data_IF_876662589501
#
_entry.id   IF_876662589501
#
_cell.length_a   1.000
_cell.length_b   1.000
_cell.length_c   1.000
_cell.angle_alpha   90.00
_cell.angle_beta   90.00
_cell.angle_gamma   90.00
#
_symmetry.space_group_name_H-M   'P 1'
#
loop_
_entity.id
_entity.type
_entity.pdbx_description
1 polymer ?
#
# COMPACT_ATOMS: atom_id res chain seq x y z
N UNK A 1 -61.47 -9.48 46.31
CA UNK A 1 -60.15 -10.53 45.64
C UNK A 1 -59.25 -9.96 44.30
N UNK A 2 -58.25 -9.71 44.05
CA UNK A 2 -57.07 -8.90 43.09
C UNK A 2 -56.89 -10.21 42.21
N UNK A 3 -57.50 -10.37 41.33
CA UNK A 3 -56.63 -11.07 40.20
C UNK A 3 -55.47 -10.50 39.44
N UNK A 4 -54.23 -10.88 40.13
CA UNK A 4 -52.89 -10.52 39.50
C UNK A 4 -52.33 -10.97 38.15
N UNK A 5 -53.16 -9.72 37.20
CA UNK A 5 -52.03 -10.01 35.54
C UNK A 5 -50.90 -10.26 35.76
N UNK A 6 -50.02 -11.50 35.74
CA UNK A 6 -48.83 -11.46 35.55
C UNK A 6 -48.21 -10.45 34.23
N UNK A 7 -47.40 -9.99 34.37
CA UNK A 7 -47.56 -9.12 32.94
C UNK A 7 -45.37 -10.14 32.60
N UNK A 8 -45.83 -10.89 31.67
CA UNK A 8 -44.46 -11.28 31.27
C UNK A 8 -44.02 -10.16 30.43
N UNK A 9 -42.53 -10.29 31.33
CA UNK A 9 -41.95 -9.64 30.43
C UNK A 9 -41.62 -10.37 29.38
N UNK A 10 -41.92 -10.51 28.12
CA UNK A 10 -40.81 -11.11 27.19
C UNK A 10 -39.37 -9.94 26.84
N UNK A 11 -38.26 -10.34 27.53
CA UNK A 11 -36.93 -9.72 27.52
C UNK A 11 -36.66 -10.31 25.85
N UNK A 12 -36.78 -9.47 25.50
CA UNK A 12 -36.22 -9.12 24.10
C UNK A 12 -35.11 -9.62 24.31
N UNK A 13 -34.43 -10.70 24.17
CA UNK A 13 -33.29 -11.11 24.14
C UNK A 13 -33.13 -10.68 22.93
N UNK A 14 -32.43 -9.30 22.52
CA UNK A 14 -31.43 -9.13 21.56
C UNK A 14 -30.58 -9.78 21.16
N UNK A 15 -30.76 -10.82 19.95
CA UNK A 15 -30.32 -11.91 19.36
C UNK A 15 -29.30 -10.84 18.85
N UNK A 16 -28.32 -10.60 19.25
CA UNK A 16 -27.04 -10.25 18.58
C UNK A 16 -26.55 -11.39 17.30
N UNK A 17 -27.29 -10.93 16.49
CA UNK A 17 -27.30 -11.30 15.07
C UNK A 17 -25.69 -10.98 14.96
N UNK A 18 -25.24 -11.52 14.82
CA UNK A 18 -23.54 -12.04 14.69
C UNK A 18 -23.93 -11.63 12.95
N UNK A 19 -24.07 -10.31 12.24
CA UNK A 19 -24.54 -9.06 11.44
C UNK A 19 -23.15 -10.28 10.58
N UNK A 20 -23.45 -11.27 9.39
CA UNK A 20 -22.19 -12.47 8.82
C UNK A 20 -22.30 -11.21 7.77
N UNK A 21 -21.29 -10.02 7.47
CA UNK A 21 -21.31 -9.45 6.91
C UNK A 21 -20.40 -10.07 4.98
N UNK A 22 -21.91 -10.02 3.75
CA UNK A 22 -21.33 -10.82 3.42
C UNK A 22 -20.32 -9.96 2.39
N UNK A 23 -19.10 -10.09 2.29
CA UNK A 23 -18.08 -9.37 1.40
C UNK A 23 -18.05 -10.18 0.26
N UNK A 24 -17.86 -9.63 -1.16
CA UNK A 24 -17.69 -10.25 -2.34
C UNK A 24 -15.91 -10.64 -2.42
N UNK A 25 -16.14 -12.19 -1.72
CA UNK A 25 -14.69 -12.77 -1.52
C UNK A 25 -13.82 -12.63 -3.42
N UNK A 26 -14.28 -12.53 -4.09
CA UNK A 26 -13.28 -11.82 -5.28
C UNK A 26 -12.50 -10.70 -5.46
N UNK A 27 -13.24 -10.11 -5.14
CA UNK A 27 -12.50 -8.19 -5.34
C UNK A 27 -11.88 -7.90 -4.16
N UNK A 28 -12.16 -8.56 -2.54
CA UNK A 28 -11.27 -8.56 -1.68
C UNK A 28 -9.95 -9.55 -1.89
N UNK A 29 -10.04 -10.48 -1.89
CA UNK A 29 -8.76 -11.00 -2.56
C UNK A 29 -7.83 -10.54 -4.03
N UNK A 30 -8.71 -9.80 -4.56
CA UNK A 30 -7.84 -9.09 -5.93
C UNK A 30 -7.49 -8.10 -5.32
N UNK A 31 -7.94 -7.47 -4.28
CA UNK A 31 -7.39 -6.13 -3.30
C UNK A 31 -6.58 -6.58 -3.30
N UNK A 32 -5.97 -7.35 -2.10
CA UNK A 32 -5.48 -8.43 -0.95
C UNK A 32 -3.90 -8.26 -2.23
N UNK A 33 -4.25 -8.99 -3.28
CA UNK A 33 -3.25 -9.43 -3.88
C UNK A 33 -2.26 -8.12 -4.89
N UNK A 34 -3.18 -6.97 -5.00
CA UNK A 34 -2.22 -6.16 -5.60
C UNK A 34 -1.28 -5.20 -4.92
N UNK A 35 -2.25 -5.13 -3.93
CA UNK A 35 -1.51 -3.92 -2.44
C UNK A 35 -0.51 -5.18 -2.26
N UNK A 36 -0.30 -6.22 -1.73
CA UNK A 36 1.07 -6.97 -1.36
C UNK A 36 1.95 -6.98 -2.39
N UNK A 37 1.39 -6.98 -4.22
CA UNK A 37 2.59 -6.45 -5.00
C UNK A 37 3.41 -5.38 -4.83
N UNK A 38 2.14 -3.99 -4.87
CA UNK A 38 2.97 -2.79 -4.54
C UNK A 38 3.70 -2.23 -3.12
N UNK A 39 2.94 -3.16 -1.96
CA UNK A 39 4.25 -3.04 -1.01
C UNK A 39 5.44 -3.54 -0.84
N UNK A 40 5.60 -4.96 -1.77
CA UNK A 40 6.45 -5.65 -1.68
C UNK A 40 7.78 -5.28 -2.83
N UNK A 41 7.20 -4.31 -3.72
CA UNK A 41 8.07 -4.05 -4.80
C UNK A 41 8.65 -2.73 -4.41
N UNK A 42 7.66 -1.70 -3.69
CA UNK A 42 8.36 -0.24 -3.26
C UNK A 42 9.15 -0.64 -2.06
N UNK A 43 9.38 -1.90 -0.89
CA UNK A 43 10.08 -2.09 -0.14
C UNK A 43 11.32 -2.66 -0.37
N UNK A 44 10.92 -3.82 -1.81
CA UNK A 44 12.40 -4.24 -2.20
C UNK A 44 13.25 -3.07 -3.48
N UNK A 45 12.68 -1.91 -4.19
CA UNK A 45 13.05 -0.90 -4.79
C UNK A 45 14.22 0.17 -3.76
N UNK A 46 13.33 0.39 -3.04
CA UNK A 46 14.07 1.24 -1.50
C UNK A 46 14.97 0.48 -1.04
N UNK A 47 14.57 -0.69 -0.66
CA UNK A 47 15.91 -1.56 0.17
C UNK A 47 16.94 -1.74 -0.61
N UNK A 48 17.05 -2.25 -2.12
CA UNK A 48 18.21 -1.72 -2.94
C UNK A 48 18.60 -0.60 -2.95
N UNK A 49 17.86 0.87 -3.16
CA UNK A 49 18.85 1.89 -3.33
C UNK A 49 19.15 2.41 -1.91
N UNK A 50 19.03 1.81 -0.63
CA UNK A 50 19.94 1.77 0.69
C UNK A 50 20.84 1.19 0.47
N UNK A 51 21.15 0.10 -0.17
CA UNK A 51 22.43 -0.89 0.46
C UNK A 51 23.29 -0.26 -0.79
N UNK A 52 22.70 0.72 -2.15
CA UNK A 52 24.00 0.77 -3.10
C UNK A 52 24.08 2.27 -2.04
N UNK A 53 23.48 3.34 -1.83
CA UNK A 53 23.97 4.52 -1.03
C UNK A 53 24.80 3.65 0.00
N UNK A 54 25.00 2.69 0.76
CA UNK A 54 25.67 2.43 1.85
C UNK A 54 26.92 2.37 0.78
N UNK A 55 26.83 1.19 -0.09
CA UNK A 55 28.14 1.42 -0.56
C UNK A 55 29.09 2.74 -1.23
N UNK A 56 28.16 3.57 -1.27
CA UNK A 56 28.79 4.52 -1.95
C UNK A 56 28.99 5.61 -0.22
N UNK A 57 28.83 5.13 0.65
CA UNK A 57 29.37 5.99 1.62
C UNK A 57 28.21 7.61 1.52
N UNK A 58 27.02 7.31 1.03
CA UNK A 58 26.61 8.86 0.85
C UNK A 58 25.04 8.20 2.14
N UNK A 59 24.70 10.09 2.65
CA UNK A 59 23.68 9.62 3.27
C UNK A 59 21.97 9.47 2.83
N UNK A 60 21.97 8.46 3.76
CA UNK A 60 20.06 7.93 3.25
C UNK A 60 19.41 9.10 3.56
N UNK A 61 18.54 9.06 2.30
CA UNK A 61 17.70 10.31 2.20
C UNK A 61 16.24 9.84 3.25
N UNK A 62 15.56 10.65 4.21
CA UNK A 62 14.75 10.27 5.08
C UNK A 62 13.45 9.51 4.81
N UNK A 63 13.28 9.92 3.24
CA UNK A 63 12.17 9.63 2.43
C UNK A 63 12.28 7.85 2.02
N UNK A 64 13.47 7.40 2.05
CA UNK A 64 13.77 5.70 1.81
C UNK A 64 13.12 4.72 2.67
N UNK A 65 13.75 5.18 4.33
CA UNK A 65 13.07 4.36 5.36
C UNK A 65 11.79 4.69 5.71
N UNK A 66 11.32 5.83 5.30
CA UNK A 66 9.96 6.35 5.52
C UNK A 66 8.99 5.48 4.65
N UNK A 67 8.92 5.49 3.35
CA UNK A 67 8.43 4.22 2.04
C UNK A 67 8.43 2.82 3.14
N UNK A 68 9.52 2.10 3.37
CA UNK A 68 9.98 1.11 3.83
C UNK A 68 9.35 0.93 4.91
N UNK A 69 8.68 1.34 5.90
CA UNK A 69 7.98 1.07 7.08
C UNK A 69 6.40 1.40 6.66
N UNK A 70 6.28 2.48 6.35
CA UNK A 70 4.41 2.07 5.07
C UNK A 70 4.25 1.05 4.46
N UNK A 71 5.05 0.66 3.83
CA UNK A 71 4.51 -1.00 2.94
C UNK A 71 5.03 -1.92 4.44
N UNK A 72 5.96 -1.59 5.58
CA UNK A 72 6.20 -2.96 5.91
C UNK A 72 4.67 -2.76 6.58
N UNK A 73 4.12 -1.93 7.07
CA UNK A 73 2.67 -1.17 7.76
C UNK A 73 1.54 -2.30 7.00
N UNK A 74 1.29 -1.91 5.70
CA UNK A 74 0.50 -2.06 4.84
C UNK A 74 0.54 -3.81 4.93
N UNK A 75 1.54 -4.82 4.61
CA UNK A 75 2.02 -5.90 4.70
C UNK A 75 1.28 -6.83 6.34
N UNK A 76 1.85 -5.75 7.30
CA UNK A 76 1.74 -5.79 8.64
C UNK A 76 -0.40 -6.02 8.92
N UNK A 77 -0.97 -5.06 7.49
CA UNK A 77 -2.49 -4.78 7.62
C UNK A 77 -3.00 -6.11 7.03
N UNK A 78 -2.51 -6.48 5.71
CA UNK A 78 -2.84 -7.55 5.27
C UNK A 78 -3.07 -8.39 5.76
N UNK A 79 -1.53 -8.96 6.54
CA UNK A 79 -1.67 -9.75 7.36
C UNK A 79 -2.89 -10.24 8.69
N UNK A 80 -3.21 -9.20 8.89
CA UNK A 80 -4.31 -8.62 9.93
C UNK A 80 -5.98 -9.33 9.36
N UNK A 81 -5.96 -8.73 7.92
CA UNK A 81 -7.22 -9.28 7.26
C UNK A 81 -7.22 -10.54 6.77
N UNK A 82 -5.88 -11.04 6.57
CA UNK A 82 -5.96 -12.82 6.71
C UNK A 82 -6.51 -13.37 7.61
N UNK A 83 -5.75 -12.96 8.78
CA UNK A 83 -6.26 -13.59 10.39
C UNK A 83 -8.12 -13.29 10.89
N UNK A 84 -8.39 -12.06 10.45
CA UNK A 84 -9.74 -11.88 10.13
C UNK A 84 -10.30 -12.95 9.63
N UNK A 85 -10.21 -12.94 8.35
CA UNK A 85 -10.50 -14.48 7.38
C UNK A 85 -10.85 -15.71 8.05
N UNK A 86 -9.84 -15.98 8.89
CA UNK A 86 -9.52 -16.82 9.35
C UNK A 86 -10.22 -17.28 10.31
N UNK A 87 -11.12 -16.19 11.25
CA UNK A 87 -11.78 -16.12 12.58
C UNK A 87 -13.34 -16.03 12.10
N UNK A 88 -13.41 -16.04 10.70
CA UNK A 88 -14.47 -15.82 10.02
C UNK A 88 -15.79 -13.89 10.99
N UNK A 89 -14.47 -13.71 11.55
CA UNK A 89 -15.06 -12.40 12.10
C UNK A 89 -14.42 -10.59 11.51
N UNK A 90 -15.05 -10.27 10.16
CA UNK A 90 -14.31 -9.58 9.35
C UNK A 90 -15.35 -8.12 9.67
N UNK A 91 -14.34 -7.37 10.87
CA UNK A 91 -15.41 -5.98 11.40
C UNK A 91 -14.88 -5.17 10.05
N UNK A 92 -16.12 -4.68 9.71
CA UNK A 92 -15.91 -3.29 8.60
C UNK A 92 -15.22 -2.07 9.54
N UNK A 93 -15.66 -1.70 10.31
CA UNK A 93 -14.85 -0.47 11.16
C UNK A 93 -13.18 -0.62 10.89
N UNK A 94 -12.84 -1.70 11.41
CA UNK A 94 -11.28 -2.23 11.44
C UNK A 94 -10.35 -1.60 9.58
N UNK A 95 -11.34 -2.09 9.14
CA UNK A 95 -10.94 -2.03 7.79
C UNK A 95 -11.23 -0.85 7.19
N UNK A 96 -12.02 -0.30 7.83
CA UNK A 96 -12.17 0.94 7.56
C UNK A 96 -11.23 2.28 8.07
N UNK A 97 -10.84 2.19 9.46
CA UNK A 97 -9.90 3.07 9.89
C UNK A 97 -8.89 2.51 9.59
N UNK A 98 -8.30 1.27 9.56
CA UNK A 98 -6.79 1.29 9.10
C UNK A 98 -6.75 1.26 7.50
N UNK A 99 -7.40 0.97 6.28
CA UNK A 99 -7.40 1.79 5.59
C UNK A 99 -7.16 3.29 4.90
N UNK A 100 -8.18 3.85 6.00
CA UNK A 100 -8.16 5.11 5.25
C UNK A 100 -6.67 5.67 7.02
N UNK A 101 -5.93 5.38 7.57
CA UNK A 101 -4.67 5.59 8.17
C UNK A 101 -3.19 5.11 6.96
N UNK A 102 -3.31 4.13 6.64
CA UNK A 102 -2.44 3.83 5.43
C UNK A 102 -2.85 4.44 4.18
N UNK A 103 -4.07 5.21 4.21
CA UNK A 103 -4.19 5.53 2.38
C UNK A 103 -2.98 7.19 2.88
N UNK A 104 -3.49 8.00 4.27
CA UNK A 104 -3.07 9.21 4.49
C UNK A 104 -1.23 9.28 4.43
N UNK A 105 -0.78 7.91 4.76
CA UNK A 105 0.80 7.47 4.94
C UNK A 105 0.73 7.13 3.81
N UNK A 106 0.41 6.40 2.80
CA UNK A 106 0.78 6.00 1.45
C UNK A 106 0.81 7.71 0.71
N UNK A 107 0.15 8.14 0.58
CA UNK A 107 0.14 9.30 -0.46
C UNK A 107 0.88 10.59 -0.11
N UNK A 108 1.65 10.50 1.21
CA UNK A 108 2.42 11.38 1.65
C UNK A 108 3.88 10.45 1.15
N UNK A 109 3.92 9.42 1.01
CA UNK A 109 5.34 8.43 0.26
C UNK A 109 5.19 9.13 -1.46
N UNK A 110 3.79 8.82 -2.22
CA UNK A 110 3.22 9.49 -3.03
C UNK A 110 4.18 10.57 -3.89
N UNK A 111 3.63 11.29 -2.67
CA UNK A 111 3.76 13.19 -3.17
C UNK A 111 5.46 12.92 -2.84
N UNK A 112 6.26 12.47 -2.13
CA UNK A 112 7.77 12.72 -2.24
C UNK A 112 8.19 11.79 -3.04
N UNK A 113 8.01 11.03 -3.66
CA UNK A 113 8.51 10.16 -4.78
C UNK A 113 7.96 11.12 -6.31
N UNK A 114 6.97 12.28 -6.06
CA UNK A 114 6.43 12.96 -7.33
C UNK A 114 7.66 13.66 -7.37
N UNK A 115 7.66 14.60 -6.48
CA UNK A 115 8.76 15.67 -6.06
C UNK A 115 10.07 15.20 -6.54
N UNK A 116 10.56 14.02 -6.24
CA UNK A 116 11.89 13.50 -6.87
C UNK A 116 12.24 13.07 -8.18
N UNK A 117 10.78 13.02 -8.76
CA UNK A 117 10.87 12.53 -10.77
C UNK A 117 10.90 13.26 -10.97
N UNK A 118 10.21 14.30 -10.82
CA UNK A 118 9.50 15.73 -11.64
C UNK A 118 10.21 17.12 -11.06
N UNK A 119 10.80 16.94 -9.82
CA UNK A 119 11.20 18.52 -9.11
C UNK A 119 12.18 19.06 -10.73
N UNK A 120 11.45 20.20 -9.74
CA UNK A 120 12.36 21.81 -10.18
C UNK A 120 14.01 21.64 -10.45
N UNK A 121 14.33 20.88 -9.55
CA UNK A 121 15.91 20.96 -9.01
C UNK A 121 16.72 19.37 -9.17
N UNK A 122 17.06 19.01 -10.31
CA UNK A 122 17.65 17.69 -10.68
C UNK A 122 16.63 16.59 -10.72
N UNK A 123 15.39 16.28 -11.09
CA UNK A 123 14.92 15.92 -11.63
C UNK A 123 15.31 14.55 -12.41
N UNK A 124 15.25 13.30 -11.95
CA UNK A 124 15.16 12.23 -12.45
C UNK A 124 15.20 11.97 -13.47
N UNK A 125 14.20 12.02 -14.33
CA UNK A 125 13.92 12.28 -15.67
C UNK A 125 14.39 12.64 -16.58
N UNK A 126 14.80 13.89 -16.10
CA UNK A 126 15.97 14.92 -17.06
C UNK A 126 16.96 14.20 -17.14
N UNK A 127 17.71 13.79 -16.10
CA UNK A 127 18.69 13.19 -15.62
C UNK A 127 18.56 11.96 -16.60
N UNK A 128 18.04 11.18 -16.51
CA UNK A 128 17.86 9.99 -17.39
C UNK A 128 17.73 9.96 -18.86
N UNK A 129 16.88 10.68 -19.02
CA UNK A 129 16.78 11.55 -20.67
C UNK A 129 18.10 11.79 -21.26
N UNK A 130 18.81 12.21 -20.33
CA UNK A 130 20.05 13.22 -20.94
C UNK A 130 20.95 12.45 -21.16
N UNK A 131 21.60 11.57 -19.87
CA UNK A 131 22.84 10.40 -19.66
C UNK A 131 21.95 9.27 -20.30
N UNK A 132 21.00 8.35 -20.58
CA UNK A 132 20.97 7.04 -20.82
C UNK A 132 20.13 6.87 -22.19
N UNK A 133 19.17 7.74 -22.30
CA UNK A 133 18.69 7.80 -23.83
C UNK A 133 19.42 8.35 -24.98
N UNK A 134 20.34 9.12 -24.75
CA UNK A 134 21.45 9.50 -26.25
C UNK A 134 22.51 8.84 -26.06
N UNK A 135 22.83 7.72 -25.04
CA UNK A 135 23.51 7.52 -25.16
C UNK A 135 23.41 5.72 -24.92
N UNK A 136 24.15 5.10 -26.02
CA UNK A 136 24.16 3.40 -25.71
C UNK A 136 25.12 2.52 -26.23
N UNK A 137 26.36 2.88 -25.06
CA UNK A 137 27.40 2.41 -25.28
C UNK A 137 27.18 0.46 -25.22
N UNK A 138 27.76 0.25 -25.80
CA UNK A 138 28.03 -1.65 -26.09
C UNK A 138 30.02 -1.88 -26.07
N UNK A 139 29.62 -3.33 -25.50
CA UNK A 139 30.66 -4.12 -25.21
C UNK A 139 31.50 -4.39 -23.49
N UNK A 140 32.20 -5.05 -22.96
CA UNK A 140 32.01 -5.59 -21.93
C UNK A 140 33.61 -4.19 -21.13
N UNK A 141 33.09 -3.07 -21.12
CA UNK A 141 33.88 -2.15 -20.18
C UNK A 141 33.46 -1.58 -19.13
N UNK A 142 33.55 -1.10 -18.60
CA UNK A 142 33.16 -0.10 -17.11
C UNK A 142 32.18 0.89 -17.01
N UNK A 143 32.14 1.54 -18.50
CA UNK A 143 31.59 2.51 -18.67
C UNK A 143 29.92 2.17 -19.01
N UNK A 144 29.63 0.97 -20.08
CA UNK A 144 28.73 0.22 -20.08
C UNK A 144 28.41 -0.27 -18.89
N UNK A 145 28.66 -0.90 -18.06
CA UNK A 145 27.98 -1.38 -16.88
C UNK A 145 27.81 -0.18 -15.82
N UNK A 146 28.29 1.19 -16.00
CA UNK A 146 28.10 2.16 -14.80
C UNK A 146 26.61 2.41 -16.00
N UNK A 147 26.40 2.49 -16.75
CA UNK A 147 25.06 2.97 -18.00
C UNK A 147 24.12 1.88 -17.49
N UNK A 148 24.38 0.71 -17.30
CA UNK A 148 23.16 -0.60 -17.56
C UNK A 148 22.75 -0.27 -15.60
N UNK A 149 23.30 0.37 -14.84
CA UNK A 149 23.03 0.45 -13.58
C UNK A 149 22.44 1.88 -13.56
N UNK A 150 22.62 2.70 -14.13
CA UNK A 150 22.10 3.80 -14.12
C UNK A 150 20.54 4.20 -14.78
N UNK A 151 20.88 3.31 -15.97
CA UNK A 151 19.14 2.72 -16.43
C UNK A 151 18.88 2.12 -15.90
N UNK A 152 18.95 1.31 -14.93
CA UNK A 152 18.44 0.27 -13.92
C UNK A 152 17.58 1.13 -13.09
N UNK A 153 18.17 2.27 -12.51
CA UNK A 153 17.77 3.19 -11.42
C UNK A 153 16.68 4.21 -11.54
N UNK A 154 16.68 4.84 -12.80
CA UNK A 154 15.49 5.32 -13.68
C UNK A 154 14.08 4.41 -13.62
N UNK A 155 14.34 2.54 -14.55
CA UNK A 155 13.44 2.67 -14.51
C UNK A 155 12.76 1.91 -12.96
N UNK A 156 13.52 1.88 -12.46
CA UNK A 156 12.93 1.73 -10.76
C UNK A 156 12.38 3.00 -10.01
N UNK A 157 12.44 3.88 -10.50
CA UNK A 157 11.85 5.13 -10.00
C UNK A 157 10.25 5.71 -10.35
N UNK A 158 10.48 5.01 -11.72
CA UNK A 158 9.07 4.74 -12.72
C UNK A 158 8.22 3.58 -12.23
N UNK A 159 8.76 2.74 -12.07
CA UNK A 159 8.00 1.23 -11.53
C UNK A 159 7.36 1.96 -9.96
N UNK A 160 8.06 2.11 -9.58
CA UNK A 160 7.61 2.80 -7.78
C UNK A 160 6.65 3.62 -7.59
N UNK A 161 7.00 4.85 -8.68
CA UNK A 161 5.54 5.84 -8.97
C UNK A 161 4.67 4.87 -9.67
N UNK A 162 4.47 4.14 -10.57
CA UNK A 162 3.27 3.60 -10.77
C UNK A 162 2.62 2.54 -9.98
N UNK A 163 3.33 1.71 -9.25
CA UNK A 163 2.67 0.63 -8.04
C UNK A 163 2.60 1.94 -6.55
N UNK A 164 3.20 2.62 -6.76
CA UNK A 164 2.22 4.19 -5.58
C UNK A 164 1.15 4.45 -6.01
N UNK A 165 1.23 5.06 -7.06
CA UNK A 165 -0.14 5.71 -7.84
C UNK A 165 -1.13 4.32 -7.90
N UNK A 166 -0.93 2.99 -7.76
CA UNK A 166 -2.02 1.97 -8.17
C UNK A 166 -2.54 1.54 -6.70
N UNK A 167 -1.76 1.84 -5.70
CA UNK A 167 -2.03 1.39 -4.29
C UNK A 167 -2.59 2.44 -4.09
N UNK A 168 -2.72 3.72 -4.07
CA UNK A 168 -3.18 4.63 -3.27
C UNK A 168 -5.08 4.39 -4.06
N UNK A 169 -4.65 4.36 -5.05
CA UNK A 169 -6.20 4.07 -6.05
C UNK A 169 -6.28 2.91 -5.23
N UNK A 170 -6.37 1.48 -5.08
CA UNK A 170 -7.15 0.73 -4.67
C UNK A 170 -6.87 1.25 -2.90
N UNK A 171 -6.10 1.55 -2.03
CA UNK A 171 -6.57 1.92 -0.66
C UNK A 171 -7.80 2.97 -0.53
N UNK A 172 -8.09 3.17 -1.91
CA UNK A 172 -9.64 4.26 -1.92
C UNK A 172 -10.49 3.14 -2.26
N UNK A 173 -10.42 2.81 -2.96
CA UNK A 173 -11.45 1.48 -3.53
C UNK A 173 -11.69 0.81 -2.36
N UNK A 174 -10.71 0.13 -1.15
CA UNK A 174 -11.24 -0.64 -0.24
C UNK A 174 -11.97 -0.09 0.76
N UNK A 175 -11.99 1.61 0.93
CA UNK A 175 -12.80 2.23 1.88
C UNK A 175 -14.08 1.96 1.30
N UNK A 176 -14.16 2.62 -0.23
CA UNK A 176 -15.75 2.27 -0.98
C UNK A 176 -15.92 1.47 -0.27
N UNK A 177 -15.78 -0.25 -0.49
CA UNK A 177 -15.89 -1.49 -0.54
C UNK A 177 -16.65 -1.80 0.95
N UNK A 178 -15.84 -1.02 1.98
CA UNK A 178 -16.07 -1.34 3.09
C UNK A 178 -17.24 -0.54 4.02
N UNK A 179 -17.63 0.78 3.14
CA UNK A 179 -18.81 1.51 3.44
C UNK A 179 -20.07 0.76 2.39
N UNK A 180 -20.01 0.25 1.45
CA UNK A 180 -21.02 -0.45 0.86
C UNK A 180 -21.25 -1.79 1.36
N UNK A 181 -20.48 -2.57 2.20
CA UNK A 181 -21.02 -3.77 2.77
C UNK A 181 -21.31 -3.01 4.40
N UNK A 182 -21.18 -2.01 5.08
CA UNK A 182 -21.24 -1.01 5.89
C UNK A 182 -22.71 -1.02 5.49
N UNK A 183 -23.27 -0.03 4.69
CA UNK A 183 -24.29 0.38 4.50
C UNK A 183 -25.42 -0.48 3.77
N UNK A 184 -25.25 -1.56 3.59
CA UNK A 184 -26.00 -2.69 2.79
C UNK A 184 -26.61 -3.66 4.67
N UNK A 185 -25.62 -3.79 5.70
CA UNK A 185 -25.89 -4.66 6.72
C UNK A 185 -26.70 -3.83 7.44
#
# INVERSE_FOLDING_TARGET
MLSGTSVVYERKVVATHIRTYNWPPLQLNFWIFVMLLCACTIIGVFGSFIQIQNQLELPIPWYFPYYITVGAIAILFIFGIFWLIARRRLLPAIVMIGAFMLFVMWLVGLVVVSLELWGPNGSIQDTCDRNIFNQNPRGRNQETLAWLQQKMICQCWDLVFAMALTGAIFLFWVMIMAYQVFARS
#
